data_IF_436157641541
#
_entry.id   IF_436157641541
#
_cell.length_a   1.000
_cell.length_b   1.000
_cell.length_c   1.000
_cell.angle_alpha   90.00
_cell.angle_beta   90.00
_cell.angle_gamma   90.00
#
_symmetry.space_group_name_H-M   'P 1'
#
loop_
_entity.id
_entity.type
_entity.pdbx_description
1 polymer ?
#
# COMPACT_ATOMS: atom_id res chain seq x y z
N UNK A 1 2.91 -8.19 -30.91
CA UNK A 1 1.12 -8.52 -30.42
C UNK A 1 0.77 -8.35 -28.92
N UNK A 2 1.65 -9.91 -28.49
CA UNK A 2 1.69 -9.98 -27.15
C UNK A 2 1.94 -9.03 -25.72
N UNK A 3 2.85 -8.39 -26.14
CA UNK A 3 3.50 -7.78 -25.37
C UNK A 3 2.25 -6.44 -25.24
N UNK A 4 1.36 -5.97 -26.62
CA UNK A 4 1.00 -4.62 -26.37
C UNK A 4 -0.55 -5.28 -25.44
N UNK A 5 -1.36 -6.16 -26.23
CA UNK A 5 -2.34 -6.97 -24.97
C UNK A 5 -1.92 -6.98 -23.97
N UNK A 6 -0.26 -7.20 -23.45
CA UNK A 6 0.07 -7.60 -21.92
C UNK A 6 0.19 -6.44 -21.49
N UNK A 7 0.27 -4.94 -22.29
CA UNK A 7 0.14 -3.41 -21.63
C UNK A 7 -0.74 -2.84 -21.17
N UNK A 8 -1.86 -3.16 -22.69
CA UNK A 8 -3.13 -2.77 -23.11
C UNK A 8 -3.83 -3.31 -21.19
N UNK A 9 -3.43 -4.44 -20.87
CA UNK A 9 -4.14 -4.97 -19.32
C UNK A 9 -3.45 -4.32 -18.16
N UNK A 10 -2.08 -4.68 -18.24
CA UNK A 10 -1.32 -3.75 -16.83
C UNK A 10 -1.55 -2.36 -17.06
N UNK A 11 -1.92 -1.33 -17.94
CA UNK A 11 -1.86 -0.19 -17.60
C UNK A 11 -2.91 0.56 -16.91
N UNK A 12 -4.43 -0.26 -17.10
CA UNK A 12 -5.65 0.21 -16.57
C UNK A 12 -6.01 -0.52 -14.93
N UNK A 13 -4.94 -1.63 -15.20
CA UNK A 13 -4.74 -2.28 -13.66
C UNK A 13 -3.88 -1.35 -12.94
N UNK A 14 -3.07 -1.13 -12.83
CA UNK A 14 -2.71 -0.02 -12.58
C UNK A 14 -2.51 1.25 -11.86
N UNK A 15 -3.51 1.94 -13.03
CA UNK A 15 -4.60 2.83 -12.78
C UNK A 15 -5.61 3.05 -11.36
N UNK A 16 -5.85 1.72 -11.74
CA UNK A 16 -7.24 1.29 -10.62
C UNK A 16 -6.14 1.00 -8.97
N UNK A 17 -4.78 0.22 -9.35
CA UNK A 17 -4.19 0.29 -7.88
C UNK A 17 -3.78 1.37 -7.37
N UNK A 18 -4.05 3.08 -8.65
CA UNK A 18 -2.87 3.97 -7.93
C UNK A 18 -4.48 4.61 -7.37
N UNK A 19 -5.74 4.86 -7.85
CA UNK A 19 -7.03 5.18 -7.40
C UNK A 19 -7.31 4.67 -6.28
N UNK A 20 -7.18 3.62 -6.01
CA UNK A 20 -7.14 2.89 -4.61
C UNK A 20 -6.32 3.56 -3.40
N UNK A 21 -5.10 3.55 -4.12
CA UNK A 21 -3.80 4.22 -2.94
C UNK A 21 -4.32 5.44 -2.77
N UNK A 22 -4.87 6.16 -3.62
CA UNK A 22 -5.12 7.56 -3.55
C UNK A 22 -6.53 7.95 -2.39
N UNK A 23 -7.72 6.52 -2.50
CA UNK A 23 -8.69 6.47 -1.81
C UNK A 23 -8.52 5.93 -0.21
N UNK A 24 -7.29 5.10 0.01
CA UNK A 24 -6.67 4.27 0.91
C UNK A 24 -6.05 5.51 2.42
N UNK A 25 -5.09 6.31 1.60
CA UNK A 25 -4.73 7.38 2.15
C UNK A 25 -5.40 8.48 2.47
N UNK A 26 -6.89 8.87 2.26
CA UNK A 26 -7.60 9.87 2.23
C UNK A 26 -8.32 9.61 3.49
N UNK A 27 -8.97 8.14 3.69
CA UNK A 27 -9.16 7.51 4.83
C UNK A 27 -8.41 7.99 6.20
N UNK A 28 -9.38 8.21 7.00
CA UNK A 28 -8.83 8.66 8.49
C UNK A 28 -8.47 7.22 9.98
N UNK A 29 -7.68 7.25 10.57
CA UNK A 29 -7.80 6.39 11.89
C UNK A 29 -7.76 4.53 11.40
N UNK A 30 -8.60 3.86 11.98
CA UNK A 30 -8.79 2.84 12.31
C UNK A 30 -8.91 1.59 10.87
N UNK A 31 -9.64 2.69 10.29
CA UNK A 31 -10.23 2.15 8.90
C UNK A 31 -9.35 2.47 7.80
N UNK A 32 -8.20 3.56 7.61
CA UNK A 32 -7.09 4.20 7.27
C UNK A 32 -6.40 2.43 6.68
N UNK A 33 -6.06 1.75 8.30
CA UNK A 33 -5.43 0.96 8.72
C UNK A 33 -5.66 -0.41 7.95
N UNK A 34 -6.55 -0.80 8.12
CA UNK A 34 -7.72 -1.95 7.77
C UNK A 34 -7.60 -1.63 6.48
N UNK A 35 -8.28 -0.75 5.30
CA UNK A 35 -7.51 -0.75 3.95
C UNK A 35 -6.71 -0.39 3.26
N UNK A 36 -5.39 0.07 4.19
CA UNK A 36 -4.41 0.02 3.39
C UNK A 36 -4.07 -1.84 3.43
N UNK A 37 -4.16 -2.36 4.58
CA UNK A 37 -3.26 -3.52 5.25
C UNK A 37 -4.15 -4.23 4.17
N UNK A 38 -5.29 -4.36 4.20
CA UNK A 38 -5.87 -5.56 3.01
C UNK A 38 -5.43 -5.02 1.46
N UNK A 39 -5.67 -4.03 0.99
CA UNK A 39 -5.10 -3.44 -0.35
C UNK A 39 -3.80 -3.66 -0.99
N UNK A 40 -2.91 -3.68 0.35
CA UNK A 40 -1.27 -4.06 0.67
C UNK A 40 -1.47 -5.69 0.09
N UNK A 41 -1.87 -6.22 1.03
CA UNK A 41 -1.82 -7.99 0.77
C UNK A 41 -2.55 -8.53 -0.60
N UNK A 42 -3.58 -7.94 -0.86
CA UNK A 42 -3.93 -7.82 -2.18
C UNK A 42 -3.39 -7.81 -3.52
N UNK A 43 -2.40 -6.79 -3.41
CA UNK A 43 -1.29 -6.15 -4.44
C UNK A 43 -0.07 -7.03 -4.32
N UNK A 44 0.07 -7.32 -3.23
CA UNK A 44 1.46 -8.26 -2.94
C UNK A 44 0.96 -10.04 -3.51
N UNK A 45 0.00 -10.20 -3.12
CA UNK A 45 -0.55 -11.50 -4.15
C UNK A 45 -0.56 -12.07 -5.30
N UNK A 46 -1.30 -10.18 -6.02
CA UNK A 46 -1.13 -10.69 -7.38
C UNK A 46 0.24 -10.24 -7.81
N UNK A 47 1.17 -9.53 -7.33
CA UNK A 47 2.77 -9.53 -7.46
C UNK A 47 3.21 -10.55 -7.67
N UNK A 48 3.28 -11.64 -6.24
CA UNK A 48 3.99 -13.16 -6.38
C UNK A 48 3.60 -13.51 -7.29
N UNK A 49 2.18 -14.05 -7.57
CA UNK A 49 1.61 -14.78 -8.82
C UNK A 49 1.99 -14.11 -10.03
N UNK A 50 2.57 -12.79 -10.51
CA UNK A 50 2.95 -12.43 -11.67
C UNK A 50 4.57 -13.16 -11.63
N UNK A 51 5.16 -13.68 -11.04
CA UNK A 51 6.34 -14.11 -11.14
C UNK A 51 6.27 -15.63 -11.89
N UNK A 52 5.10 -15.78 -11.52
CA UNK A 52 4.54 -17.63 -12.18
C UNK A 52 4.57 -17.09 -13.66
N UNK A 53 4.50 -16.01 -14.02
CA UNK A 53 4.34 -15.45 -15.49
C UNK A 53 6.20 -15.76 -16.04
N UNK A 54 6.27 -16.18 -17.31
CA UNK A 54 7.07 -16.66 -18.16
C UNK A 54 7.46 -15.44 -18.87
N UNK A 55 6.97 -14.10 -18.49
CA UNK A 55 7.28 -12.60 -19.60
C UNK A 55 7.79 -11.48 -18.77
N UNK A 56 9.38 -11.08 -19.48
CA UNK A 56 9.60 -10.31 -18.78
C UNK A 56 8.89 -8.62 -18.24
N UNK A 57 7.80 -8.62 -18.87
CA UNK A 57 6.97 -7.70 -18.97
C UNK A 57 6.04 -7.83 -17.22
N UNK A 58 5.34 -9.24 -17.69
CA UNK A 58 4.36 -9.69 -16.10
C UNK A 58 5.57 -9.76 -15.36
N UNK A 59 6.79 -10.33 -15.05
CA UNK A 59 7.68 -10.17 -13.64
C UNK A 59 7.62 -8.79 -13.26
N UNK A 60 8.42 -7.80 -14.39
CA UNK A 60 8.27 -6.41 -14.02
C UNK A 60 6.97 -5.50 -13.66
N UNK A 61 6.32 -5.58 -13.83
CA UNK A 61 4.55 -5.86 -13.80
C UNK A 61 4.33 -6.21 -12.48
N UNK A 62 4.70 -7.57 -11.89
CA UNK A 62 4.36 -8.06 -10.49
C UNK A 62 5.73 -7.25 -9.53
N UNK A 63 6.58 -7.00 -10.18
CA UNK A 63 7.64 -5.86 -8.81
C UNK A 63 7.24 -4.70 -8.63
N UNK A 64 6.91 -4.28 -9.59
CA UNK A 64 6.22 -3.04 -9.13
C UNK A 64 4.72 -2.38 -7.87
N UNK A 65 3.91 -4.01 -8.63
CA UNK A 65 2.70 -4.25 -7.75
C UNK A 65 3.25 -4.47 -6.23
N UNK A 66 4.08 -5.28 -6.13
CA UNK A 66 4.82 -5.91 -4.90
C UNK A 66 5.44 -4.69 -3.97
N UNK A 67 6.16 -3.54 -4.48
CA UNK A 67 6.66 -2.65 -4.47
C UNK A 67 5.37 -1.55 -3.78
N UNK A 68 4.46 -1.30 -4.36
CA UNK A 68 3.47 -0.52 -3.85
C UNK A 68 2.39 -1.38 -2.78
N UNK A 69 2.18 -2.91 -2.59
CA UNK A 69 1.98 -3.20 -1.65
C UNK A 69 2.64 -3.29 -0.45
N UNK A 70 4.07 -3.38 -0.34
CA UNK A 70 4.84 -2.97 1.22
C UNK A 70 4.51 -1.43 1.35
N UNK A 71 4.45 -0.69 0.27
CA UNK A 71 4.10 1.02 0.70
C UNK A 71 2.63 1.25 1.20
N UNK A 72 1.85 -0.32 1.29
CA UNK A 72 0.21 0.25 1.42
C UNK A 72 0.60 -0.56 2.79
N UNK A 73 1.28 -1.75 2.96
CA UNK A 73 1.17 -2.06 4.56
C UNK A 73 1.86 -1.22 5.24
N UNK A 74 2.90 -0.81 4.62
CA UNK A 74 3.79 0.30 5.85
C UNK A 74 2.72 1.81 6.31
N UNK A 75 1.96 2.16 5.39
CA UNK A 75 1.06 3.23 5.91
C UNK A 75 -0.27 2.05 6.63
N UNK A 76 -0.37 1.10 6.28
CA UNK A 76 -1.43 0.35 7.35
C UNK A 76 -0.94 -0.30 8.48
N UNK A 77 0.51 -0.37 8.50
CA UNK A 77 0.78 -0.41 10.18
C UNK A 77 1.84 0.80 10.64
N UNK A 78 1.43 1.62 9.89
CA UNK A 78 1.99 2.81 10.71
C UNK A 78 1.04 3.42 11.85
N UNK A 79 1.44 3.13 12.97
CA UNK A 79 0.81 3.34 14.17
C UNK A 79 -0.26 4.42 14.27
N UNK A 80 -1.48 4.89 14.15
CA UNK A 80 -2.02 5.84 13.68
C UNK A 80 -2.16 6.34 15.68
N UNK A 81 -1.94 5.27 16.72
CA UNK A 81 -2.09 5.17 18.08
C UNK A 81 -0.43 5.48 18.41
N UNK A 82 -0.21 7.06 17.69
CA UNK A 82 1.26 7.36 18.29
C UNK A 82 0.64 7.73 19.66
N UNK A 83 0.26 7.18 21.13
CA UNK A 83 -0.27 7.73 22.06
C UNK A 83 1.03 8.11 22.62
N UNK A 84 1.20 9.41 22.68
CA UNK A 84 2.56 10.20 22.63
C UNK A 84 3.26 10.14 24.35
N UNK A 85 3.09 8.70 24.39
CA UNK A 85 4.01 8.48 26.25
C UNK A 85 5.47 9.05 26.32
N UNK A 86 5.61 10.30 25.15
CA UNK A 86 6.73 11.11 25.51
C UNK A 86 6.10 12.82 25.46
N UNK A 87 4.65 13.30 24.92
CA UNK A 87 4.06 14.46 25.84
C UNK A 87 3.60 14.18 27.33
N UNK A 88 3.39 13.16 27.95
CA UNK A 88 3.13 13.18 29.09
C UNK A 88 4.40 13.56 30.28
N UNK A 89 5.40 14.08 30.06
CA UNK A 89 6.81 14.77 30.50
C UNK A 89 6.46 16.16 30.73
N UNK A 90 5.94 16.89 29.65
CA UNK A 90 5.60 18.44 30.06
C UNK A 90 4.25 18.94 30.98
N UNK A 91 3.64 18.15 31.44
CA UNK A 91 2.52 18.19 32.13
C UNK A 91 2.92 18.60 33.98
N UNK A 92 3.95 18.17 34.58
CA UNK A 92 4.72 18.06 35.68
C UNK A 92 5.27 18.92 36.29
N UNK A 93 5.41 20.20 35.62
CA UNK A 93 6.17 21.30 35.93
C UNK A 93 5.71 22.48 36.08
N UNK A 94 4.73 22.34 36.18
CA UNK A 94 3.61 23.31 36.62
C UNK A 94 3.35 23.79 38.09
N UNK A 95 3.83 24.19 39.40
CA UNK A 95 3.57 24.77 40.19
C UNK A 95 2.64 26.05 40.47
N UNK A 96 1.21 25.72 40.53
CA UNK A 96 0.56 26.87 40.23
C UNK A 96 -0.56 26.69 41.01
#
# INVERSE_FOLDING_TARGET
>A
MQTIIELAILVPLFILFYQFYSYSITSKGVERQKKCTVLGIVSMTIGIASFAGHSATTVFGGLVLMMFGFRLIAHGLDRIDKKTYIDHFDEDDNPH
#
